data_IF_713966227748
#
_entry.id   IF_713966227748
#
_cell.length_a   1.000
_cell.length_b   1.000
_cell.length_c   1.000
_cell.angle_alpha   90.00
_cell.angle_beta   90.00
_cell.angle_gamma   90.00
#
_symmetry.space_group_name_H-M   'P 1'
#
loop_
_entity.id
_entity.type
_entity.pdbx_description
1 polymer ?
#
# COMPACT_ATOMS: atom_id res chain seq x y z
N UNK A 1 -10.68 47.21 33.55
CA UNK A 1 -9.28 47.66 33.26
C UNK A 1 -8.09 46.93 32.47
N UNK A 2 -8.21 46.77 31.13
CA UNK A 2 -6.91 46.62 30.45
C UNK A 2 -6.30 45.36 30.49
N UNK A 3 -6.36 44.49 29.48
CA UNK A 3 -5.44 44.40 28.41
C UNK A 3 -4.06 44.02 28.60
N UNK A 4 -3.67 42.64 27.86
CA UNK A 4 -2.11 42.74 27.65
C UNK A 4 -2.19 41.46 26.89
N UNK A 5 -2.39 41.09 25.46
CA UNK A 5 -1.48 41.20 24.22
C UNK A 5 -1.35 40.21 23.92
N UNK A 6 -2.26 39.88 22.80
CA UNK A 6 -1.47 38.85 21.85
C UNK A 6 0.05 38.76 21.82
N UNK A 7 0.99 38.10 21.10
CA UNK A 7 2.08 37.70 20.23
C UNK A 7 1.82 36.74 19.50
N UNK A 8 1.70 37.24 18.28
CA UNK A 8 1.53 36.24 17.40
C UNK A 8 2.92 36.31 17.09
N UNK A 9 3.69 34.82 17.28
CA UNK A 9 5.20 34.66 16.53
C UNK A 9 5.25 34.02 15.21
N UNK A 10 5.39 34.69 14.32
CA UNK A 10 5.81 34.90 12.90
C UNK A 10 7.21 33.76 13.10
N UNK A 11 7.09 32.68 12.60
CA UNK A 11 8.43 31.97 12.66
C UNK A 11 8.35 32.82 11.06
N UNK A 12 9.42 33.33 10.44
CA UNK A 12 9.97 33.78 8.88
C UNK A 12 10.83 32.97 9.11
N UNK A 13 10.77 31.94 7.77
CA UNK A 13 11.95 30.91 7.44
C UNK A 13 12.42 31.90 6.08
N UNK A 14 13.73 32.69 6.36
CA UNK A 14 14.21 33.23 5.20
C UNK A 14 14.93 32.61 4.68
N UNK A 15 14.48 32.09 3.76
CA UNK A 15 15.23 31.48 2.17
C UNK A 15 15.93 32.94 1.64
N UNK A 16 17.05 33.55 1.06
CA UNK A 16 17.30 34.49 0.40
C UNK A 16 16.63 34.15 -1.19
N UNK A 17 15.81 35.39 -1.39
CA UNK A 17 15.31 35.78 -2.18
C UNK A 17 16.32 37.08 -2.91
N UNK A 18 16.81 36.49 -3.95
CA UNK A 18 17.59 37.33 -4.86
C UNK A 18 16.78 38.20 -5.26
N UNK A 19 16.85 39.93 -5.30
CA UNK A 19 16.38 40.84 -5.90
C UNK A 19 16.25 40.32 -7.41
N UNK A 20 15.05 40.52 -7.73
CA UNK A 20 13.99 40.90 -9.50
C UNK A 20 13.36 41.64 -8.84
N UNK A 21 13.17 42.97 -9.32
CA UNK A 21 11.88 43.64 -9.69
C UNK A 21 12.12 43.50 -10.82
N UNK A 22 10.52 43.53 -11.18
CA UNK A 22 9.78 43.97 -12.45
C UNK A 22 9.48 42.47 -13.23
N UNK A 23 8.33 41.93 -13.37
CA UNK A 23 7.64 40.85 -13.97
C UNK A 23 6.39 40.23 -13.53
N UNK A 24 4.93 40.97 -13.34
CA UNK A 24 4.25 40.69 -13.52
C UNK A 24 3.27 39.50 -14.77
N UNK A 25 4.58 40.18 -16.13
CA UNK A 25 4.40 39.35 -17.41
C UNK A 25 4.91 38.28 -17.55
N UNK A 26 6.51 38.04 -16.49
CA UNK A 26 7.08 36.38 -16.74
C UNK A 26 6.87 35.68 -16.37
N UNK A 27 5.52 35.45 -14.83
CA UNK A 27 5.26 34.12 -14.49
C UNK A 27 4.45 33.60 -15.28
N UNK A 28 3.39 34.56 -16.37
CA UNK A 28 2.40 34.52 -16.76
C UNK A 28 3.11 32.93 -18.35
N UNK A 29 3.88 33.75 -19.07
CA UNK A 29 4.39 33.19 -20.27
C UNK A 29 5.68 32.37 -19.64
N UNK A 30 6.00 31.80 -18.48
CA UNK A 30 6.93 30.84 -18.06
C UNK A 30 5.52 29.68 -17.99
N UNK A 31 4.25 29.87 -17.16
CA UNK A 31 3.58 29.10 -17.03
C UNK A 31 3.25 28.35 -18.55
N UNK A 32 2.85 29.46 -19.96
CA UNK A 32 2.35 29.22 -20.92
C UNK A 32 3.82 28.55 -21.74
N UNK A 33 4.75 28.43 -21.40
CA UNK A 33 5.78 27.57 -21.49
C UNK A 33 5.70 26.28 -21.41
N UNK A 34 5.33 26.06 -20.05
CA UNK A 34 5.52 24.93 -19.31
C UNK A 34 4.46 24.56 -19.77
N UNK A 35 3.09 24.64 -20.00
CA UNK A 35 2.20 24.23 -21.12
C UNK A 35 2.05 23.54 -22.15
N UNK A 36 3.06 24.38 -22.70
CA UNK A 36 3.47 23.73 -24.35
C UNK A 36 4.30 22.61 -24.27
N UNK A 37 5.84 22.98 -23.43
CA UNK A 37 6.23 21.74 -23.36
C UNK A 37 5.62 20.15 -22.78
N UNK A 38 4.47 20.31 -21.83
CA UNK A 38 3.57 18.87 -21.81
C UNK A 38 3.12 19.12 -22.21
N UNK A 39 2.04 19.66 -23.24
CA UNK A 39 1.67 19.33 -24.33
C UNK A 39 1.99 18.54 -25.32
N UNK A 40 3.80 19.09 -25.83
CA UNK A 40 3.94 18.67 -26.93
C UNK A 40 5.43 17.59 -26.38
N UNK A 41 5.32 17.27 -25.14
CA UNK A 41 5.70 15.93 -24.45
C UNK A 41 5.52 14.50 -25.48
N UNK A 42 6.62 14.16 -25.69
CA UNK A 42 6.59 12.66 -26.58
C UNK A 42 7.06 11.73 -25.78
N UNK A 43 7.29 11.69 -24.63
CA UNK A 43 7.51 10.71 -23.56
C UNK A 43 6.65 9.51 -23.64
N UNK A 44 5.50 9.34 -23.30
CA UNK A 44 4.65 8.50 -23.02
C UNK A 44 3.14 8.67 -23.97
N UNK A 45 2.68 7.29 -24.20
CA UNK A 45 1.07 7.28 -24.83
C UNK A 45 0.09 7.23 -24.11
N UNK A 46 0.62 6.59 -23.20
CA UNK A 46 -0.83 5.92 -21.96
C UNK A 46 0.16 5.39 -20.79
N UNK A 47 0.42 6.75 -19.76
CA UNK A 47 1.03 6.61 -18.42
C UNK A 47 0.26 5.81 -17.48
N UNK A 48 -1.03 5.50 -17.26
CA UNK A 48 -1.94 5.08 -16.82
C UNK A 48 -1.65 3.76 -16.35
N UNK A 49 -1.05 2.76 -17.68
CA UNK A 49 -0.52 0.92 -17.98
C UNK A 49 1.05 1.03 -16.92
N UNK A 50 0.88 1.68 -16.23
CA UNK A 50 2.24 2.08 -15.12
C UNK A 50 2.05 2.12 -13.85
N UNK A 51 0.65 2.79 -13.84
CA UNK A 51 0.35 2.96 -12.58
C UNK A 51 0.05 1.23 -11.57
N UNK A 52 -0.07 1.55 -10.24
CA UNK A 52 0.15 -0.34 -9.64
C UNK A 52 -1.34 -0.54 -9.54
N UNK A 53 -2.29 0.41 -9.73
CA UNK A 53 -3.87 -0.09 -9.56
C UNK A 53 -4.19 -0.66 -11.45
N UNK A 54 -3.20 -0.43 -12.20
CA UNK A 54 -3.72 -0.80 -13.24
C UNK A 54 -3.68 -2.59 -13.35
N UNK A 55 -4.37 -2.76 -13.80
CA UNK A 55 -4.62 -4.69 -13.66
C UNK A 55 -4.20 -4.89 -15.46
N UNK A 56 -3.63 -5.79 -16.09
CA UNK A 56 -3.33 -6.10 -17.23
C UNK A 56 -4.51 -6.92 -17.59
N UNK A 57 -4.60 -7.16 -19.02
CA UNK A 57 -4.92 -8.61 -19.51
C UNK A 57 -4.24 -9.86 -19.71
N UNK A 58 -2.84 -9.33 -19.51
CA UNK A 58 -1.52 -10.89 -19.39
C UNK A 58 -0.40 -10.25 -18.03
N UNK A 59 -0.87 -11.44 -17.24
CA UNK A 59 0.50 -11.68 -15.89
C UNK A 59 1.12 -12.53 -16.23
N UNK A 60 2.17 -12.12 -16.74
CA UNK A 60 3.07 -12.94 -17.45
C UNK A 60 4.25 -13.39 -15.89
N UNK A 61 4.47 -15.06 -16.06
CA UNK A 61 5.50 -15.34 -14.66
C UNK A 61 4.09 -15.82 -13.30
N UNK A 62 2.86 -15.59 -13.98
CA UNK A 62 1.58 -15.96 -13.11
C UNK A 62 0.86 -16.94 -13.30
N UNK A 63 1.25 -17.67 -14.64
CA UNK A 63 0.22 -18.50 -15.22
C UNK A 63 0.10 -20.00 -14.04
N UNK A 64 1.28 -20.46 -13.71
CA UNK A 64 0.59 -21.23 -12.19
C UNK A 64 -0.43 -21.21 -11.68
N UNK A 65 0.06 -19.70 -10.90
CA UNK A 65 -1.11 -19.13 -9.71
C UNK A 65 -2.21 -19.31 -10.73
N UNK A 66 -2.46 -18.38 -11.74
CA UNK A 66 -3.94 -18.37 -12.24
C UNK A 66 -4.46 -19.46 -12.56
N UNK A 67 -3.62 -20.43 -13.04
CA UNK A 67 -4.45 -22.00 -13.67
C UNK A 67 -5.14 -22.30 -12.16
N UNK A 68 -3.82 -22.34 -10.94
CA UNK A 68 -4.34 -22.95 -10.01
C UNK A 68 -5.61 -22.31 -9.06
N UNK A 69 -5.80 -20.97 -9.03
CA UNK A 69 -6.63 -20.52 -8.41
C UNK A 69 -8.13 -20.37 -9.58
N UNK A 70 -7.94 -20.51 -10.82
CA UNK A 70 -8.87 -21.19 -11.85
C UNK A 70 -9.80 -21.86 -11.12
N UNK A 71 -8.57 -22.91 -11.20
CA UNK A 71 -8.88 -24.56 -11.21
C UNK A 71 -9.88 -24.71 -9.81
N UNK A 72 -9.04 -23.93 -9.00
CA UNK A 72 -10.48 -23.86 -7.44
C UNK A 72 -11.69 -23.52 -7.38
N UNK A 73 -11.76 -22.49 -8.03
CA UNK A 73 -13.03 -21.38 -7.91
C UNK A 73 -13.62 -21.86 -9.19
N UNK A 74 -13.52 -22.58 -10.55
CA UNK A 74 -14.32 -23.26 -10.90
C UNK A 74 -15.77 -23.73 -11.02
N UNK A 75 -15.05 -24.93 -10.18
CA UNK A 75 -16.97 -25.34 -9.75
C UNK A 75 -17.97 -25.00 -9.38
N UNK A 76 -17.87 -23.33 -8.88
CA UNK A 76 -18.96 -22.42 -9.17
C UNK A 76 -19.66 -22.07 -10.10
N UNK A 77 -18.97 -22.20 -11.74
CA UNK A 77 -19.83 -22.59 -12.81
C UNK A 77 -20.46 -23.33 -13.40
N UNK A 78 -20.55 -24.51 -12.38
CA UNK A 78 -21.42 -25.74 -11.71
C UNK A 78 -22.09 -25.69 -10.90
N UNK A 79 -22.82 -24.45 -10.27
CA UNK A 79 -23.17 -24.52 -8.83
C UNK A 79 -22.82 -25.24 -7.93
N UNK A 80 -21.52 -25.62 -7.84
CA UNK A 80 -20.91 -26.84 -6.72
C UNK A 80 -20.30 -25.28 -6.17
N UNK A 81 -19.84 -25.51 -4.53
CA UNK A 81 -19.37 -24.54 -3.50
C UNK A 81 -17.43 -24.87 -4.22
N UNK A 82 -17.06 -23.91 -4.68
CA UNK A 82 -15.75 -23.67 -4.38
C UNK A 82 -15.05 -23.93 -3.00
N UNK A 83 -13.74 -24.89 -3.15
CA UNK A 83 -12.93 -24.60 -1.80
C UNK A 83 -12.65 -22.78 -1.40
N UNK A 84 -12.29 -22.75 -0.32
CA UNK A 84 -11.68 -21.52 -0.17
C UNK A 84 -9.87 -21.63 -0.18
N UNK A 85 -10.16 -20.30 -0.57
CA UNK A 85 -8.53 -19.69 -0.52
C UNK A 85 -7.36 -18.93 -0.12
N UNK A 86 -6.58 -19.37 0.32
CA UNK A 86 -5.81 -18.64 0.74
C UNK A 86 -4.51 -18.37 0.51
N UNK A 87 -3.66 -16.97 -0.12
CA UNK A 87 -3.00 -16.37 -0.73
C UNK A 87 -2.07 -15.73 0.37
N UNK A 88 -0.27 -16.25 0.23
CA UNK A 88 0.18 -15.35 0.98
C UNK A 88 1.28 -15.11 -0.52
N UNK A 89 2.22 -14.40 -0.04
CA UNK A 89 3.31 -13.62 -0.83
C UNK A 89 3.86 -12.05 -0.11
N UNK A 90 5.02 -11.52 -0.62
CA UNK A 90 5.32 -10.23 0.01
C UNK A 90 4.50 -9.38 -1.13
N UNK A 91 5.01 -8.33 -0.82
CA UNK A 91 3.36 -7.31 -1.53
C UNK A 91 4.59 -6.85 -2.95
N UNK A 92 3.45 -6.34 -4.28
CA UNK A 92 4.04 -6.80 -4.83
C UNK A 92 3.94 -7.64 -5.96
N UNK A 93 3.55 -9.02 -5.82
CA UNK A 93 3.87 -10.11 -6.10
C UNK A 93 2.97 -10.39 -7.16
N UNK A 94 1.56 -9.61 -7.48
CA UNK A 94 0.92 -9.60 -8.26
C UNK A 94 -0.14 -10.60 -7.92
N UNK A 95 -0.53 -11.13 -6.05
CA UNK A 95 -1.43 -11.40 -5.83
C UNK A 95 -2.85 -11.28 -5.89
N UNK A 96 -3.65 -9.71 -5.18
CA UNK A 96 -4.69 -9.02 -6.21
C UNK A 96 -4.94 -8.82 -7.18
N UNK A 97 -3.91 -8.74 -8.10
CA UNK A 97 -3.96 -8.73 -9.73
C UNK A 97 -4.60 -9.79 -10.56
N UNK A 98 -3.79 -11.09 -10.12
CA UNK A 98 -4.02 -12.34 -10.45
C UNK A 98 -5.60 -12.72 -9.64
N UNK A 99 -5.73 -12.66 -8.40
CA UNK A 99 -7.50 -12.57 -7.96
C UNK A 99 -8.62 -12.11 -8.73
N UNK A 100 -8.10 -10.51 -8.90
CA UNK A 100 -8.79 -9.83 -9.97
C UNK A 100 -9.62 -10.36 -11.40
N UNK A 101 -8.40 -10.96 -12.33
CA UNK A 101 -7.95 -11.53 -13.42
C UNK A 101 -9.01 -12.74 -13.34
N UNK A 102 -8.64 -13.54 -12.48
CA UNK A 102 -9.38 -15.17 -12.08
C UNK A 102 -10.87 -14.68 -12.36
N UNK A 103 -11.15 -14.11 -11.31
CA UNK A 103 -12.70 -13.91 -11.13
C UNK A 103 -13.58 -13.20 -11.75
N UNK A 104 -12.74 -12.07 -12.74
CA UNK A 104 -13.20 -11.24 -13.58
C UNK A 104 -13.49 -12.44 -14.86
N UNK A 105 -12.77 -13.17 -15.23
CA UNK A 105 -12.85 -14.59 -16.54
C UNK A 105 -14.12 -15.03 -16.12
N UNK A 106 -14.35 -15.75 -14.46
CA UNK A 106 -15.54 -16.65 -14.09
C UNK A 106 -16.77 -15.99 -14.34
N UNK A 107 -16.51 -14.81 -13.46
CA UNK A 107 -17.81 -13.73 -13.90
C UNK A 107 -18.72 -13.40 -15.35
N UNK A 108 -17.30 -13.36 -16.05
CA UNK A 108 -17.64 -13.56 -17.87
C UNK A 108 -17.98 -14.84 -18.01
N UNK A 109 -17.33 -15.75 -17.83
CA UNK A 109 -18.16 -17.46 -18.48
C UNK A 109 -19.27 -17.85 -17.51
N UNK A 110 -19.43 -17.59 -16.25
CA UNK A 110 -20.84 -17.67 -15.38
C UNK A 110 -22.24 -16.73 -16.16
N UNK A 111 -22.08 -15.48 -16.83
CA UNK A 111 -22.80 -14.76 -17.45
C UNK A 111 -23.22 -15.05 -18.89
N UNK A 112 -21.97 -16.02 -19.71
CA UNK A 112 -22.22 -16.72 -20.61
C UNK A 112 -23.56 -17.91 -20.39
N UNK A 113 -23.22 -18.33 -19.32
CA UNK A 113 -24.26 -19.89 -19.16
C UNK A 113 -25.36 -19.33 -18.13
N UNK A 114 -25.29 -17.78 -17.93
CA UNK A 114 -26.63 -17.52 -16.97
C UNK A 114 -26.97 -17.83 -15.73
N UNK A 115 -25.17 -18.42 -14.76
CA UNK A 115 -24.85 -18.21 -13.71
C UNK A 115 -25.10 -17.61 -12.25
N UNK A 116 -26.21 -17.27 -11.85
CA UNK A 116 -26.00 -15.97 -10.91
C UNK A 116 -24.47 -16.28 -9.93
N UNK A 117 -23.35 -14.74 -10.24
CA UNK A 117 -22.08 -14.75 -8.99
C UNK A 117 -22.20 -13.80 -8.77
N UNK A 118 -22.21 -13.53 -7.11
CA UNK A 118 -21.95 -12.50 -6.70
C UNK A 118 -20.12 -12.03 -6.15
N UNK A 119 -19.37 -10.97 -6.56
CA UNK A 119 -18.02 -10.86 -5.88
C UNK A 119 -18.13 -9.77 -5.13
N UNK A 120 -18.02 -10.10 -3.63
CA UNK A 120 -17.33 -8.87 -2.94
C UNK A 120 -16.11 -8.91 -2.78
N UNK A 121 -15.88 -8.04 -3.27
CA UNK A 121 -13.69 -7.18 -3.00
C UNK A 121 -13.46 -6.24 -1.75
N UNK A 122 -13.07 -6.55 -0.58
CA UNK A 122 -12.72 -5.84 0.65
C UNK A 122 -11.36 -5.65 0.50
N UNK A 123 -11.09 -4.25 0.67
CA UNK A 123 -9.46 -4.38 1.06
C UNK A 123 -9.96 -3.83 2.88
N UNK A 124 -9.16 -5.08 3.67
CA UNK A 124 -9.63 -5.00 5.18
C UNK A 124 -8.25 -3.71 5.87
N UNK A 125 -7.35 -3.05 5.12
CA UNK A 125 -6.55 -2.22 5.39
C UNK A 125 -7.67 -1.17 5.64
N UNK A 126 -8.95 -0.85 4.61
CA UNK A 126 -9.61 0.36 4.88
C UNK A 126 -11.36 -0.12 5.63
N UNK A 127 -11.57 -1.02 5.00
CA UNK A 127 -12.14 -1.58 5.38
C UNK A 127 -11.90 -2.47 7.29
N UNK A 128 -11.58 -1.58 8.18
CA UNK A 128 -10.77 -2.05 9.38
C UNK A 128 -11.90 -2.51 9.96
N UNK A 129 -13.00 -2.88 10.36
CA UNK A 129 -13.50 -3.33 11.22
C UNK A 129 -14.52 -4.49 11.02
N UNK A 130 -14.85 -5.31 11.55
CA UNK A 130 -16.40 -5.98 11.35
C UNK A 130 -17.24 -6.12 10.68
N UNK A 131 -17.79 -4.86 11.23
CA UNK A 131 -19.35 -3.96 10.62
C UNK A 131 -18.94 -3.26 9.81
N UNK A 132 -17.88 -3.01 9.23
CA UNK A 132 -17.68 -2.27 7.64
C UNK A 132 -17.93 -3.20 6.47
N UNK A 133 -16.85 -4.34 6.80
CA UNK A 133 -16.50 -5.79 6.71
C UNK A 133 -18.24 -6.26 6.21
N UNK A 134 -19.26 -6.48 6.83
CA UNK A 134 -20.32 -7.29 7.20
C UNK A 134 -21.01 -5.84 5.93
N UNK A 135 -21.03 -4.46 5.91
CA UNK A 135 -21.75 -4.02 5.43
C UNK A 135 -21.68 -3.66 3.89
N UNK A 136 -20.07 -3.75 3.43
CA UNK A 136 -19.82 -4.15 2.23
C UNK A 136 -20.01 -5.19 1.61
N UNK A 137 -20.06 -6.42 2.35
CA UNK A 137 -20.34 -8.03 1.46
C UNK A 137 -22.40 -7.44 1.58
N UNK A 138 -22.95 -7.29 2.60
CA UNK A 138 -24.53 -6.81 2.16
C UNK A 138 -24.57 -5.42 0.97
N UNK A 139 -23.70 -4.54 0.79
CA UNK A 139 -23.98 -3.65 -0.86
C UNK A 139 -23.20 -4.72 -1.42
N UNK A 140 -22.73 -5.38 -1.96
CA UNK A 140 -22.08 -6.45 -2.93
C UNK A 140 -23.25 -7.45 -3.05
N UNK A 141 -24.91 -7.70 -2.81
CA UNK A 141 -25.90 -8.36 -2.52
C UNK A 141 -27.07 -7.42 -2.65
N UNK A 142 -26.91 -6.11 -3.12
CA UNK A 142 -28.03 -5.14 -2.90
C UNK A 142 -28.76 -4.62 -1.93
N UNK A 143 -28.25 -5.13 -0.55
CA UNK A 143 -29.02 -5.56 0.87
C UNK A 143 -28.48 -4.00 1.42
N UNK A 144 -29.37 -3.15 1.46
CA UNK A 144 -29.24 -1.90 2.47
C UNK A 144 -29.41 -2.24 3.76
N UNK A 145 -28.04 -2.05 4.10
CA UNK A 145 -27.78 -2.04 5.93
C UNK A 145 -27.40 -0.68 6.33
N UNK A 146 -27.92 0.15 7.36
CA UNK A 146 -27.45 1.30 7.90
C UNK A 146 -26.47 1.11 8.50
N UNK A 147 -25.87 2.59 8.41
CA UNK A 147 -24.37 2.63 8.63
C UNK A 147 -23.78 2.87 9.90
N UNK A 148 -24.99 2.68 10.80
CA UNK A 148 -24.88 2.76 12.49
C UNK A 148 -26.02 2.35 12.48
N UNK A 149 -26.26 1.53 14.20
CA UNK A 149 -27.37 1.35 15.04
C UNK A 149 -28.12 0.10 14.98
N UNK A 150 -27.24 -0.85 14.19
CA UNK A 150 -27.31 -2.94 14.51
C UNK A 150 -25.85 -2.98 14.99
N UNK A 151 -26.42 -3.89 15.47
CA UNK A 151 -25.50 -5.25 16.17
C UNK A 151 -24.74 -5.68 14.82
N UNK A 152 -23.22 -6.19 15.19
CA UNK A 152 -22.59 -6.94 14.03
C UNK A 152 -23.46 -8.06 13.99
N UNK A 153 -23.97 -8.83 14.67
CA UNK A 153 -24.44 -10.00 14.49
C UNK A 153 -25.54 -10.01 14.15
N UNK A 154 -26.91 -8.55 14.06
CA UNK A 154 -28.16 -8.41 13.35
C UNK A 154 -27.21 -8.11 12.07
N UNK A 155 -26.38 -7.65 11.69
CA UNK A 155 -25.98 -7.40 10.07
C UNK A 155 -25.46 -8.75 9.25
N UNK A 156 -25.10 -9.54 10.14
CA UNK A 156 -24.87 -11.20 9.61
C UNK A 156 -25.52 -11.65 9.47
N UNK A 157 -27.02 -11.85 10.10
CA UNK A 157 -28.01 -12.57 10.30
C UNK A 157 -29.19 -11.67 8.93
N UNK A 158 -28.88 -11.18 8.63
CA UNK A 158 -29.59 -9.87 7.56
C UNK A 158 -28.99 -10.50 5.97
N UNK A 159 -27.59 -10.17 6.16
CA UNK A 159 -26.58 -10.42 5.55
C UNK A 159 -26.88 -11.90 4.54
N UNK A 160 -27.10 -13.03 5.65
CA UNK A 160 -26.88 -14.71 5.13
C UNK A 160 -28.54 -15.10 4.99
N UNK A 161 -29.66 -14.06 5.60
CA UNK A 161 -31.00 -14.60 5.27
C UNK A 161 -31.43 -13.62 3.54
N UNK A 162 -30.85 -12.57 3.08
CA UNK A 162 -30.96 -12.32 2.04
C UNK A 162 -30.09 -12.84 0.81
N UNK A 163 -28.98 -13.11 1.18
CA UNK A 163 -27.96 -14.10 0.26
C UNK A 163 -28.70 -15.41 -0.10
N UNK A 164 -28.97 -16.02 0.97
CA UNK A 164 -30.08 -17.32 0.69
C UNK A 164 -30.94 -17.03 -0.03
N UNK A 165 -31.99 -16.12 -0.31
CA UNK A 165 -33.02 -16.13 -1.31
C UNK A 165 -32.19 -15.65 -2.22
N UNK A 166 -31.04 -15.19 -2.59
CA UNK A 166 -30.54 -15.03 -3.92
C UNK A 166 -30.16 -16.48 -5.11
N UNK A 167 -30.14 -17.34 -4.24
CA UNK A 167 -29.93 -18.67 -4.76
C UNK A 167 -28.52 -18.79 -5.33
N UNK A 168 -27.78 -17.63 -5.12
CA UNK A 168 -26.28 -17.39 -5.80
C UNK A 168 -25.07 -18.00 -5.41
N UNK A 169 -23.85 -17.53 -6.00
CA UNK A 169 -22.68 -18.49 -5.63
C UNK A 169 -21.94 -16.79 -4.92
N UNK A 170 -21.36 -16.84 -3.81
CA UNK A 170 -20.65 -15.48 -3.77
C UNK A 170 -19.50 -15.70 -3.13
N UNK A 171 -18.43 -15.02 -3.95
CA UNK A 171 -17.22 -14.74 -4.14
C UNK A 171 -16.86 -13.85 -2.75
N UNK A 172 -16.13 -14.09 -1.43
CA UNK A 172 -15.86 -12.96 -1.08
C UNK A 172 -14.04 -12.61 -0.84
N UNK A 173 -13.45 -11.69 -0.98
CA UNK A 173 -12.03 -11.47 -1.23
C UNK A 173 -11.88 -10.30 -0.04
N UNK A 174 -11.27 -11.10 0.42
CA UNK A 174 -10.61 -10.53 1.58
C UNK A 174 -9.53 -10.17 1.58
N UNK A 175 -8.75 -8.89 1.38
CA UNK A 175 -7.55 -8.64 0.82
C UNK A 175 -6.90 -7.89 1.69
N UNK A 176 -5.56 -7.76 2.36
CA UNK A 176 -4.76 -7.60 3.06
C UNK A 176 -5.54 -8.11 4.87
N UNK A 177 -5.95 -9.17 4.57
CA UNK A 177 -6.80 -9.66 6.17
C UNK A 177 -6.18 -9.29 6.89
N UNK A 178 -5.03 -9.71 6.98
CA UNK A 178 -4.14 -9.46 8.55
C UNK A 178 -4.16 -8.00 9.23
N UNK A 179 -4.37 -7.32 8.39
CA UNK A 179 -4.55 -5.73 9.28
C UNK A 179 -6.01 -6.10 10.10
N UNK A 180 -7.06 -6.63 9.64
CA UNK A 180 -8.79 -6.32 9.87
C UNK A 180 -8.07 -7.56 11.27
N UNK A 181 -7.79 -8.66 11.05
CA UNK A 181 -7.30 -10.08 12.38
C UNK A 181 -6.76 -9.13 13.60
N UNK A 182 -5.20 -8.61 12.90
CA UNK A 182 -4.68 -7.89 14.04
C UNK A 182 -5.34 -6.89 14.74
N UNK A 183 -6.54 -5.95 14.46
CA UNK A 183 -7.04 -5.45 15.17
C UNK A 183 -8.36 -5.76 15.48
N UNK A 184 -9.14 -6.54 15.05
CA UNK A 184 -10.85 -6.86 15.65
C UNK A 184 -10.76 -8.32 15.75
N UNK A 185 -9.47 -8.97 15.92
CA UNK A 185 -9.69 -10.67 15.90
C UNK A 185 -10.13 -11.25 14.80
N UNK A 186 -10.42 -12.48 14.91
CA UNK A 186 -10.32 -13.58 13.76
C UNK A 186 -11.70 -14.33 13.86
N UNK A 187 -12.68 -12.97 14.49
CA UNK A 187 -13.90 -13.53 14.65
C UNK A 187 -15.28 -13.41 13.44
N UNK A 188 -14.68 -12.62 12.76
CA UNK A 188 -15.14 -12.51 11.52
C UNK A 188 -15.13 -13.06 10.48
N UNK A 189 -13.80 -13.91 10.40
CA UNK A 189 -13.56 -15.22 9.50
C UNK A 189 -13.81 -16.40 10.39
N UNK A 190 -14.41 -16.48 11.54
CA UNK A 190 -15.01 -17.23 11.64
C UNK A 190 -16.11 -17.61 11.73
N UNK A 191 -17.03 -16.88 11.26
CA UNK A 191 -18.39 -16.11 11.00
C UNK A 191 -18.31 -16.91 9.77
N UNK A 192 -17.86 -16.34 8.65
CA UNK A 192 -17.39 -16.09 7.42
C UNK A 192 -17.14 -18.06 6.80
N UNK A 193 -16.30 -17.88 7.20
CA UNK A 193 -16.27 -19.75 7.11
C UNK A 193 -17.22 -21.11 7.47
N UNK A 194 -17.62 -21.02 8.27
CA UNK A 194 -19.05 -21.39 8.74
C UNK A 194 -20.57 -20.89 7.98
N UNK A 195 -20.30 -20.06 7.59
CA UNK A 195 -21.75 -19.49 6.44
C UNK A 195 -22.14 -20.54 5.91
N UNK A 196 -21.06 -21.43 5.13
CA UNK A 196 -22.57 -21.95 4.74
C UNK A 196 -22.86 -23.27 5.13
N UNK A 197 -22.86 -23.83 6.37
CA UNK A 197 -23.91 -23.90 7.28
C UNK A 197 -25.06 -23.70 7.49
N UNK A 198 -25.72 -22.15 7.57
CA UNK A 198 -26.67 -21.51 7.46
C UNK A 198 -27.25 -21.19 6.52
N UNK A 199 -26.47 -21.82 5.16
CA UNK A 199 -27.14 -21.26 3.63
C UNK A 199 -27.88 -22.43 3.06
N UNK A 200 -29.16 -22.19 2.52
CA UNK A 200 -29.71 -23.70 2.06
C UNK A 200 -29.65 -23.79 0.66
N UNK A 201 -29.64 -22.49 0.01
CA UNK A 201 -29.41 -23.02 -1.44
C UNK A 201 -28.48 -21.56 -2.35
N UNK A 202 -27.87 -20.69 -1.31
CA UNK A 202 -26.49 -19.57 -1.80
C UNK A 202 -25.25 -20.62 -1.32
N UNK A 203 -24.20 -20.33 -1.88
CA UNK A 203 -23.01 -20.88 -1.56
C UNK A 203 -21.98 -19.88 -1.58
N UNK A 204 -20.98 -19.64 -0.64
CA UNK A 204 -20.04 -18.74 -0.40
C UNK A 204 -18.67 -19.30 -0.37
N UNK A 205 -17.70 -18.85 -1.15
CA UNK A 205 -16.00 -19.07 -1.06
C UNK A 205 -15.52 -18.12 -0.71
N UNK A 206 -14.61 -17.70 0.45
CA UNK A 206 -13.81 -16.93 0.58
C UNK A 206 -12.39 -17.18 -0.18
N UNK A 207 -11.75 -15.84 -0.18
CA UNK A 207 -10.48 -16.12 -0.72
C UNK A 207 -9.67 -14.74 -0.19
N UNK A 208 -8.80 -15.40 1.28
CA UNK A 208 -8.22 -14.52 1.93
C UNK A 208 -6.64 -14.31 1.25
N UNK A 209 -6.59 -12.52 1.10
CA UNK A 209 -5.39 -11.98 0.63
C UNK A 209 -4.48 -11.78 1.72
N UNK A 210 -2.55 -12.53 1.86
CA UNK A 210 -2.21 -11.83 3.26
C UNK A 210 -1.24 -10.90 2.58
N UNK A 211 0.16 -10.10 3.15
CA UNK A 211 1.30 -10.04 3.29
C UNK A 211 2.29 -10.74 3.98
N UNK A 212 1.71 -10.97 5.37
CA UNK A 212 1.77 -11.93 6.22
C UNK A 212 2.41 -13.09 6.61
N UNK A 213 3.38 -14.09 6.38
CA UNK A 213 3.53 -15.56 6.03
C UNK A 213 3.42 -15.76 7.26
N UNK A 214 3.15 -15.54 8.14
CA UNK A 214 2.97 -16.24 9.64
C UNK A 214 1.92 -15.68 10.35
N UNK A 215 0.57 -15.30 9.05
CA UNK A 215 -0.62 -14.69 9.85
C UNK A 215 -0.98 -15.56 10.23
N UNK A 216 -1.20 -16.84 9.69
CA UNK A 216 -1.87 -18.38 10.32
C UNK A 216 -1.73 -18.63 11.87
N UNK A 217 -0.47 -18.14 11.96
CA UNK A 217 -0.38 -18.41 13.67
C UNK A 217 -0.62 -17.84 14.59
N UNK A 218 -1.48 -16.36 14.06
CA UNK A 218 -2.89 -15.55 14.79
C UNK A 218 -4.05 -16.33 14.93
N UNK A 219 -4.27 -16.96 13.74
CA UNK A 219 -5.73 -17.44 14.08
C UNK A 219 -6.04 -18.91 14.60
N UNK A 220 -7.24 -18.70 15.52
CA UNK A 220 -8.21 -19.84 16.24
C UNK A 220 -7.80 -21.15 14.92
N UNK A 221 -7.37 -22.42 15.39
CA UNK A 221 -6.78 -23.60 14.48
C UNK A 221 -8.02 -23.44 14.16
N UNK A 222 -9.74 -23.77 14.26
CA UNK A 222 -10.60 -23.86 13.46
C UNK A 222 -11.15 -22.71 12.13
N UNK A 223 -10.29 -21.98 12.52
CA UNK A 223 -10.74 -20.83 11.29
C UNK A 223 -9.61 -21.28 10.54
N UNK A 224 -8.16 -21.05 11.02
CA UNK A 224 -7.10 -21.53 10.17
C UNK A 224 -7.60 -23.13 9.11
N UNK A 225 -8.32 -24.52 9.71
CA UNK A 225 -8.28 -25.45 9.14
C UNK A 225 -9.56 -25.27 7.92
N UNK A 226 -10.38 -24.15 8.23
CA UNK A 226 -11.83 -23.66 7.38
C UNK A 226 -11.63 -22.73 6.33
N UNK A 227 -10.38 -22.01 6.64
CA UNK A 227 -9.48 -20.73 5.49
C UNK A 227 -8.66 -21.14 4.54
N UNK A 228 -7.72 -22.10 5.59
CA UNK A 228 -6.77 -22.69 4.41
C UNK A 228 -6.72 -24.20 3.91
N UNK A 229 -8.25 -24.57 3.26
CA UNK A 229 -8.41 -25.52 2.06
C UNK A 229 -8.15 -25.91 1.52
N UNK A 230 -7.60 -24.68 0.05
CA UNK A 230 -6.62 -24.00 -0.82
C UNK A 230 -4.94 -23.37 -0.21
N UNK A 231 -3.79 -23.28 -0.29
CA UNK A 231 -2.85 -22.34 -0.05
C UNK A 231 -2.28 -21.93 -1.50
N UNK A 232 -2.26 -21.07 -1.84
CA UNK A 232 -1.73 -20.44 -2.97
C UNK A 232 -0.14 -19.26 -2.48
N UNK A 233 0.49 -19.53 -3.03
CA UNK A 233 2.25 -19.05 -2.51
C UNK A 233 2.26 -18.49 -3.66
N UNK A 234 2.33 -16.41 -3.38
CA UNK A 234 3.26 -16.26 -4.52
C UNK A 234 4.99 -15.55 -4.31
N UNK A 235 5.58 -16.40 -4.79
CA UNK A 235 6.91 -16.19 -4.58
C UNK A 235 7.17 -14.44 -5.39
N UNK A 236 8.15 -14.04 -4.87
CA UNK A 236 8.76 -12.68 -5.45
C UNK A 236 8.87 -12.96 -6.33
N UNK A 237 9.33 -11.57 -7.43
CA UNK A 237 9.94 -11.79 -9.00
C UNK A 237 11.13 -11.95 -8.87
N UNK A 238 11.74 -12.52 -9.95
CA UNK A 238 13.15 -12.51 -10.22
C UNK A 238 13.27 -11.21 -10.83
N UNK A 239 14.72 -10.62 -11.11
CA UNK A 239 15.31 -9.74 -12.30
C UNK A 239 14.82 -10.00 -13.55
N UNK A 240 14.56 -10.74 -13.94
CA UNK A 240 14.36 -11.17 -15.53
C UNK A 240 13.03 -11.07 -15.67
N UNK A 241 12.14 -11.64 -14.64
CA UNK A 241 10.77 -11.75 -14.52
C UNK A 241 10.38 -10.20 -14.90
N UNK A 242 10.63 -9.82 -13.74
CA UNK A 242 10.39 -7.81 -13.60
C UNK A 242 11.05 -7.03 -15.01
N UNK A 243 11.69 -7.62 -15.58
CA UNK A 243 12.50 -7.04 -17.17
C UNK A 243 11.13 -7.33 -18.00
N UNK A 244 10.51 -8.94 -18.12
CA UNK A 244 9.75 -8.64 -19.28
C UNK A 244 8.72 -8.12 -18.88
N UNK A 245 7.89 -8.23 -17.87
CA UNK A 245 7.12 -7.48 -17.15
C UNK A 245 6.62 -5.80 -17.77
N UNK A 246 8.43 -5.16 -17.13
CA UNK A 246 8.29 -4.08 -17.57
C UNK A 246 8.73 -3.47 -19.06
N UNK A 247 8.72 -4.36 -20.02
CA UNK A 247 8.84 -4.58 -21.31
C UNK A 247 7.60 -4.35 -21.88
N UNK A 248 6.78 -5.23 -21.34
CA UNK A 248 5.20 -5.48 -21.79
C UNK A 248 4.74 -4.07 -21.79
N UNK A 249 4.71 -3.84 -20.68
CA UNK A 249 3.92 -2.60 -19.94
C UNK A 249 4.75 -1.21 -20.56
N UNK A 250 6.03 -1.32 -20.79
CA UNK A 250 6.78 0.01 -21.28
C UNK A 250 6.22 0.29 -23.09
N UNK A 251 6.22 -1.15 -23.69
CA UNK A 251 5.87 -1.11 -25.29
C UNK A 251 4.62 -0.40 -25.27
N UNK A 252 3.07 -0.55 -24.47
CA UNK A 252 2.23 0.24 -24.63
C UNK A 252 1.70 1.59 -23.93
N UNK A 253 3.24 2.11 -22.65
CA UNK A 253 2.86 3.64 -21.61
C UNK A 253 3.70 4.39 -22.87
N UNK A 254 4.71 4.07 -23.36
CA UNK A 254 6.33 4.68 -24.26
C UNK A 254 5.69 4.93 -25.31
N UNK A 255 6.22 6.36 -26.02
CA UNK A 255 6.79 6.13 -27.64
C UNK A 255 7.65 5.32 -27.67
N UNK A 256 7.42 4.57 -28.97
CA UNK A 256 8.79 3.67 -29.60
C UNK A 256 10.36 4.01 -29.78
N UNK A 257 11.04 3.81 -29.07
CA UNK A 257 12.77 4.03 -29.05
C UNK A 257 12.75 5.04 -28.32
N UNK A 258 11.75 6.04 -27.12
CA UNK A 258 12.11 6.68 -26.06
C UNK A 258 13.13 6.13 -24.91
N UNK A 259 12.48 4.71 -24.63
CA UNK A 259 13.23 3.73 -23.48
C UNK A 259 14.86 2.90 -23.84
N UNK A 260 15.81 3.48 -23.79
CA UNK A 260 17.29 2.80 -23.59
C UNK A 260 16.59 1.54 -23.28
N UNK A 261 17.42 0.26 -23.79
CA UNK A 261 17.04 -0.99 -23.12
C UNK A 261 17.47 -1.34 -21.42
N UNK A 262 18.85 -0.63 -21.20
CA UNK A 262 19.61 -0.82 -20.19
C UNK A 262 18.69 0.06 -18.83
N UNK A 263 17.66 0.85 -19.46
CA UNK A 263 16.62 1.63 -18.38
C UNK A 263 15.47 0.51 -17.81
N UNK A 264 15.03 -0.11 -18.68
CA UNK A 264 14.43 -1.27 -18.07
C UNK A 264 15.18 -2.10 -17.45
N UNK A 265 16.60 -2.62 -17.83
CA UNK A 265 17.25 -3.73 -17.11
C UNK A 265 17.77 -2.74 -15.76
N UNK A 266 17.81 -1.56 -15.90
CA UNK A 266 18.50 -1.05 -14.47
C UNK A 266 16.89 -0.97 -13.20
N UNK A 267 15.60 -0.76 -13.61
CA UNK A 267 14.71 -1.07 -13.02
C UNK A 267 14.29 -2.08 -12.59
N UNK A 268 14.51 -2.96 -12.87
CA UNK A 268 13.51 -4.76 -13.04
C UNK A 268 15.46 -4.90 -11.94
N UNK A 269 16.76 -4.83 -11.95
CA UNK A 269 17.71 -5.03 -10.99
C UNK A 269 17.41 -4.43 -9.77
N UNK A 270 17.16 -3.18 -9.66
CA UNK A 270 16.95 -2.12 -8.84
C UNK A 270 15.72 -2.82 -7.81
N UNK A 271 14.70 -3.02 -8.15
CA UNK A 271 13.46 -3.37 -7.51
C UNK A 271 13.03 -5.17 -7.23
N UNK A 272 14.05 -6.09 -8.22
CA UNK A 272 14.59 -7.32 -7.62
C UNK A 272 15.33 -7.31 -6.11
N UNK A 273 16.50 -6.75 -6.25
CA UNK A 273 17.02 -6.40 -5.27
C UNK A 273 16.20 -5.89 -3.58
N UNK A 274 15.51 -5.22 -4.05
CA UNK A 274 13.97 -4.84 -2.92
C UNK A 274 13.22 -5.76 -2.58
N UNK A 275 13.21 -6.97 -2.84
CA UNK A 275 12.14 -7.83 -2.56
C UNK A 275 11.06 -8.57 -3.76
N UNK A 276 11.68 -8.05 -5.07
CA UNK A 276 10.92 -8.38 -6.28
C UNK A 276 9.43 -7.89 -6.28
N UNK A 277 9.68 -6.56 -5.75
CA UNK A 277 8.28 -6.00 -6.25
C UNK A 277 8.09 -5.29 -7.52
N UNK A 278 7.01 -5.73 -8.39
CA UNK A 278 6.78 -5.24 -9.64
C UNK A 278 6.12 -4.06 -9.70
N UNK A 279 5.51 -3.26 -8.36
CA UNK A 279 5.09 -2.22 -8.14
C UNK A 279 5.90 -1.22 -8.08
N UNK A 280 6.96 -1.69 -7.32
CA UNK A 280 8.13 -0.79 -7.34
C UNK A 280 9.22 -0.70 -8.80
N UNK A 281 9.37 -1.79 -9.33
CA UNK A 281 9.63 -1.23 -10.64
C UNK A 281 9.08 -0.58 -11.81
N UNK A 282 7.42 -0.66 -11.84
CA UNK A 282 6.66 -0.16 -12.46
C UNK A 282 6.52 1.28 -11.87
N UNK A 283 6.92 1.69 -10.77
CA UNK A 283 6.91 3.12 -10.13
C UNK A 283 8.06 3.52 -10.50
N UNK A 284 9.43 3.16 -10.60
CA UNK A 284 10.62 3.53 -11.02
C UNK A 284 10.62 4.08 -12.60
N UNK A 285 10.30 3.13 -13.20
CA UNK A 285 10.00 3.35 -14.69
C UNK A 285 9.35 4.81 -15.00
N UNK A 286 8.04 4.92 -14.00
CA UNK A 286 7.00 6.05 -14.47
C UNK A 286 7.43 7.01 -13.92
N UNK A 287 8.30 7.03 -12.89
CA UNK A 287 9.00 8.33 -12.37
C UNK A 287 10.07 8.66 -13.20
N UNK A 288 11.11 7.86 -13.72
CA UNK A 288 12.07 8.28 -14.59
C UNK A 288 11.43 9.10 -15.97
N UNK A 289 10.32 8.35 -16.43
CA UNK A 289 9.48 8.89 -17.64
C UNK A 289 9.48 10.21 -17.08
N UNK A 290 8.78 10.25 -16.64
CA UNK A 290 8.33 11.76 -16.05
C UNK A 290 9.31 12.63 -15.54
N UNK A 291 10.38 12.48 -14.84
CA UNK A 291 11.69 12.98 -14.90
C UNK A 291 12.21 13.59 -16.17
N UNK A 292 12.24 12.64 -17.10
CA UNK A 292 13.05 12.35 -18.63
C UNK A 292 12.16 13.68 -19.40
N UNK A 293 10.17 13.79 -19.14
CA UNK A 293 9.17 14.56 -19.74
C UNK A 293 9.82 16.49 -19.06
N UNK A 294 9.76 16.25 -17.81
CA UNK A 294 9.62 17.39 -17.39
C UNK A 294 10.94 18.41 -17.39
N UNK A 295 12.31 17.44 -17.76
CA UNK A 295 13.80 17.88 -18.26
C UNK A 295 13.38 18.22 -19.88
N UNK A 296 12.50 17.99 -20.60
CA UNK A 296 12.40 18.31 -21.98
C UNK A 296 12.95 17.27 -23.08
N UNK A 297 13.72 16.30 -22.35
CA UNK A 297 14.38 15.12 -22.92
C UNK A 297 13.32 14.44 -24.19
N UNK A 298 14.13 13.78 -25.28
CA UNK A 298 13.48 12.35 -25.69
C UNK A 298 13.55 11.50 -25.71
N UNK A 299 14.33 10.92 -24.58
CA UNK A 299 14.51 9.88 -24.37
C UNK A 299 15.03 10.02 -22.87
N UNK A 300 14.63 8.41 -21.92
CA UNK A 300 14.09 8.30 -20.88
C UNK A 300 15.90 7.39 -20.93
N UNK A 301 17.17 7.66 -19.92
CA UNK A 301 18.47 7.24 -19.56
C UNK A 301 18.39 6.53 -18.03
N UNK A 302 19.19 6.06 -17.97
CA UNK A 302 19.89 5.45 -16.61
C UNK A 302 20.21 6.34 -15.51
N UNK A 303 20.12 7.80 -16.02
CA UNK A 303 20.01 8.83 -15.06
C UNK A 303 18.89 9.40 -14.87
N UNK A 304 18.36 9.19 -15.40
CA UNK A 304 16.72 9.39 -14.78
C UNK A 304 16.18 8.22 -14.10
N UNK A 305 16.87 7.34 -14.02
CA UNK A 305 16.10 5.54 -13.42
C UNK A 305 17.09 6.25 -11.63
N UNK A 306 18.37 6.63 -11.81
CA UNK A 306 19.04 7.01 -10.32
C UNK A 306 18.01 8.22 -9.86
N UNK A 307 17.63 8.95 -10.47
CA UNK A 307 17.26 10.49 -10.00
C UNK A 307 15.76 9.83 -9.62
N UNK A 308 15.06 9.17 -10.19
CA UNK A 308 13.83 8.07 -9.80
C UNK A 308 13.60 7.76 -9.01
N UNK A 309 14.98 6.78 -8.32
CA UNK A 309 15.19 5.98 -6.99
C UNK A 309 14.99 7.05 -5.96
N UNK A 310 15.98 7.99 -6.01
CA UNK A 310 16.34 9.07 -4.80
C UNK A 310 14.97 9.77 -4.48
N UNK A 311 14.26 9.69 -5.42
CA UNK A 311 12.68 10.91 -5.41
C UNK A 311 11.84 9.73 -4.43
N UNK A 312 11.38 8.40 -5.56
CA UNK A 312 10.93 7.46 -4.99
C UNK A 312 11.20 6.88 -3.36
N UNK A 313 12.52 6.95 -2.97
CA UNK A 313 13.09 6.89 -1.55
C UNK A 313 12.50 7.98 -0.80
N UNK A 314 12.45 9.04 -1.36
CA UNK A 314 12.66 10.26 -0.56
C UNK A 314 10.79 10.65 0.20
N UNK A 315 10.23 9.87 -0.97
CA UNK A 315 8.97 10.48 -0.76
C UNK A 315 8.30 8.93 0.21
N UNK A 316 9.03 7.83 0.05
CA UNK A 316 8.64 6.83 1.26
C UNK A 316 9.00 7.07 2.65
N UNK A 317 10.42 8.10 2.62
CA UNK A 317 10.32 8.24 3.99
C UNK A 317 9.65 9.27 4.49
N UNK A 318 9.56 10.12 3.66
CA UNK A 318 7.95 11.33 3.81
C UNK A 318 6.61 10.73 4.10
N UNK A 319 6.44 9.94 4.00
CA UNK A 319 5.19 9.13 3.64
C UNK A 319 5.21 8.59 5.35
N UNK A 320 6.17 7.65 5.33
CA UNK A 320 6.35 6.91 6.91
C UNK A 320 6.31 8.22 8.17
N UNK A 321 6.68 8.96 7.89
CA UNK A 321 6.92 10.50 8.56
C UNK A 321 5.64 10.69 9.21
N UNK A 322 4.35 10.42 7.89
CA UNK A 322 3.54 11.72 8.38
C UNK A 322 2.59 10.68 8.83
N UNK A 323 2.61 9.39 8.87
CA UNK A 323 1.74 8.50 9.64
C UNK A 323 2.31 8.42 10.70
N UNK A 324 3.57 8.52 10.91
CA UNK A 324 3.80 8.39 12.77
C UNK A 324 3.37 8.75 13.60
N UNK A 325 3.10 8.05 15.21
CA UNK A 325 2.83 8.89 16.20
C UNK A 325 3.40 10.46 16.25
N UNK A 326 2.58 11.92 16.52
CA UNK A 326 3.34 12.88 17.10
C UNK A 326 4.66 13.15 17.60
N UNK A 327 4.73 12.13 18.59
CA UNK A 327 6.05 11.94 19.65
C UNK A 327 6.84 11.52 18.86
N UNK A 328 6.54 10.52 18.01
CA UNK A 328 7.88 10.40 17.22
C UNK A 328 8.18 11.19 16.14
N UNK A 329 7.42 12.05 15.50
CA UNK A 329 7.50 12.80 14.55
C UNK A 329 8.56 14.20 15.22
N UNK A 330 8.13 14.48 16.69
CA UNK A 330 8.47 15.22 17.37
C UNK A 330 10.05 14.75 17.80
N UNK A 331 10.55 13.67 18.09
CA UNK A 331 12.04 13.28 17.97
C UNK A 331 12.51 13.47 17.01
N UNK A 332 12.24 12.92 15.72
CA UNK A 332 13.11 13.34 14.69
C UNK A 332 13.22 14.63 14.13
N UNK A 333 11.95 15.59 14.39
CA UNK A 333 12.76 16.73 14.45
C UNK A 333 13.80 17.24 15.76
N UNK A 334 13.51 17.09 16.17
CA UNK A 334 14.82 16.93 17.66
C UNK A 334 16.01 16.88 17.15
N UNK A 335 16.27 15.57 16.45
CA UNK A 335 17.19 14.74 16.11
C UNK A 335 17.73 16.19 14.83
N UNK A 336 16.94 16.37 13.74
CA UNK A 336 17.45 16.63 13.11
C UNK A 336 18.11 18.04 13.43
N UNK A 337 17.17 18.66 14.66
CA UNK A 337 18.13 20.04 14.90
C UNK A 337 19.14 19.87 15.46
N UNK A 338 19.54 19.09 16.73
CA UNK A 338 20.58 18.55 17.26
C UNK A 338 21.96 18.21 15.83
N UNK A 339 21.89 17.35 14.93
CA UNK A 339 22.58 17.38 13.60
C UNK A 339 22.72 18.65 12.85
N UNK A 340 21.85 19.25 12.94
CA UNK A 340 21.92 20.23 11.94
C UNK A 340 23.14 21.75 13.07
N UNK A 341 22.66 21.78 14.16
CA UNK A 341 23.90 22.47 15.30
C UNK A 341 25.03 22.06 15.43
N UNK A 342 24.89 20.94 15.69
CA UNK A 342 26.42 20.28 16.41
C UNK A 342 27.11 19.60 15.45
N UNK A 343 26.71 19.45 13.82
CA UNK A 343 27.20 18.74 13.02
C UNK A 343 27.83 17.41 13.40
N UNK A 344 27.51 16.83 14.06
CA UNK A 344 28.22 14.90 14.68
C UNK A 344 26.87 14.56 15.43
N UNK A 345 27.32 12.95 15.60
CA UNK A 345 26.52 12.05 16.25
C UNK A 345 25.98 12.72 17.88
N UNK A 346 24.69 12.52 18.02
CA UNK A 346 24.18 12.99 19.12
C UNK A 346 23.95 11.52 20.24
N UNK A 347 24.43 11.97 21.69
CA UNK A 347 23.58 10.97 23.02
C UNK A 347 22.32 11.29 22.90
N UNK A 348 21.52 9.69 23.50
CA UNK A 348 20.68 9.85 24.00
C UNK A 348 19.86 10.76 24.86
N UNK A 349 21.03 11.42 25.78
CA UNK A 349 20.46 12.35 26.88
C UNK A 349 20.61 13.65 26.50
N UNK A 350 21.28 14.13 25.56
CA UNK A 350 21.26 15.35 24.30
C UNK A 350 19.83 15.92 23.95
N UNK A 351 19.83 14.08 23.05
CA UNK A 351 18.36 14.11 22.31
C UNK A 351 17.25 14.25 22.86
N UNK A 352 17.40 13.69 24.82
CA UNK A 352 16.14 13.62 25.32
C UNK A 352 15.57 15.02 26.25
N UNK A 353 16.76 16.26 26.47
CA UNK A 353 16.79 16.90 26.63
C UNK A 353 16.47 18.23 25.77
N UNK A 354 16.32 17.90 24.48
CA UNK A 354 16.10 18.76 23.46
C UNK A 354 14.38 18.53 23.25
N UNK A 355 14.11 16.85 22.94
CA UNK A 355 13.13 16.75 22.61
C UNK A 355 12.22 17.73 23.16
N UNK A 356 12.20 16.96 24.97
CA UNK A 356 12.01 17.45 26.10
C UNK A 356 11.04 18.99 26.42
N UNK A 357 12.26 19.57 25.92
CA UNK A 357 12.07 21.43 25.27
C UNK A 357 10.98 21.47 24.39
N UNK A 358 11.41 20.66 22.80
CA UNK A 358 10.47 20.86 21.93
C UNK A 358 8.88 20.38 22.01
N UNK A 359 8.93 19.64 23.08
CA UNK A 359 7.22 19.00 23.27
C UNK A 359 6.77 19.77 24.28
N UNK A 360 7.15 20.24 25.34
CA UNK A 360 6.89 20.88 25.94
C UNK A 360 5.94 22.70 25.21
N UNK A 361 7.34 23.17 23.90
CA UNK A 361 6.38 24.06 22.96
C UNK A 361 5.12 23.88 22.53
N UNK A 362 5.01 22.51 22.01
CA UNK A 362 3.59 21.53 21.88
C UNK A 362 2.69 21.77 22.43
N UNK A 363 2.21 22.25 24.02
CA UNK A 363 1.56 22.52 25.21
C UNK A 363 1.57 20.77 25.45
N UNK A 364 2.66 19.75 25.25
CA UNK A 364 2.27 18.25 25.22
C UNK A 364 3.09 17.73 26.29
N UNK A 365 3.07 17.01 27.13
CA UNK A 365 4.03 15.83 28.30
C UNK A 365 4.86 15.29 27.43
N UNK A 366 6.25 15.46 28.14
CA UNK A 366 7.40 14.33 27.31
C UNK A 366 7.22 13.21 28.44
N UNK A 367 7.01 11.99 26.88
CA UNK A 367 7.48 10.49 27.59
C UNK A 367 8.90 10.26 28.07
N UNK A 368 8.88 9.64 28.98
CA UNK A 368 10.04 8.77 29.47
C UNK A 368 11.05 8.36 29.16
N UNK A 369 12.10 8.72 29.50
CA UNK A 369 13.55 8.27 28.39
C UNK A 369 13.70 6.68 28.37
N UNK A 370 13.15 5.98 28.55
CA UNK A 370 12.69 4.33 28.37
C UNK A 370 12.02 4.37 26.90
N UNK A 371 10.58 5.48 27.09
CA UNK A 371 10.12 5.36 26.16
C UNK A 371 10.72 5.57 24.81
N UNK A 372 11.20 6.88 24.73
CA UNK A 372 12.05 7.52 23.89
C UNK A 372 13.24 6.66 23.16
N UNK A 373 14.04 5.84 23.92
CA UNK A 373 14.90 4.78 23.65
C UNK A 373 14.12 3.71 22.84
N UNK A 374 12.86 3.36 23.47
CA UNK A 374 12.15 2.39 22.54
C UNK A 374 11.80 2.97 21.40
N UNK A 375 11.17 4.05 20.99
CA UNK A 375 11.25 4.80 19.43
C UNK A 375 12.29 5.11 18.90
N UNK A 376 13.78 5.33 19.62
CA UNK A 376 15.15 5.48 18.33
C UNK A 376 15.13 3.76 17.92
N UNK A 377 15.03 3.13 18.69
CA UNK A 377 15.01 1.61 18.25
C UNK A 377 14.01 1.58 16.72
N UNK A 378 12.65 1.71 17.15
CA UNK A 378 11.88 1.57 15.91
C UNK A 378 12.38 2.65 14.49
N UNK A 379 12.74 3.75 14.86
CA UNK A 379 13.28 4.35 14.06
C UNK A 379 14.80 4.43 13.07
N UNK A 380 15.55 3.07 14.29
CA UNK A 380 16.24 2.67 13.93
C UNK A 380 16.70 1.19 12.70
N UNK A 381 14.80 0.96 13.07
CA UNK A 381 14.84 -0.68 12.23
C UNK A 381 14.29 0.06 11.01
N UNK A 382 13.55 1.17 11.30
CA UNK A 382 12.74 2.17 9.59
C UNK A 382 13.57 2.28 8.82
N UNK A 383 15.28 2.20 9.29
CA UNK A 383 16.36 2.44 8.35
C UNK A 383 16.11 4.69 8.50
N UNK A 384 15.51 5.22 9.45
CA UNK A 384 15.08 7.10 9.38
C UNK A 384 16.54 7.32 10.18
N UNK A 385 16.59 6.88 11.27
CA UNK A 385 17.98 7.10 12.23
C UNK A 385 19.25 6.04 12.12
N UNK A 386 20.14 5.97 12.49
CA UNK A 386 20.96 5.13 12.95
C UNK A 386 21.28 5.35 14.40
N UNK A 387 21.08 4.26 14.79
CA UNK A 387 21.54 4.30 16.40
C UNK A 387 22.58 2.79 16.86
N UNK A 388 23.57 3.22 17.49
CA UNK A 388 24.67 2.83 18.29
C UNK A 388 24.45 2.46 19.55
N UNK A 389 24.37 1.11 20.33
CA UNK A 389 25.04 1.41 21.75
C UNK A 389 25.97 1.20 22.20
N UNK A 390 26.67 2.32 22.87
CA UNK A 390 28.01 2.37 23.01
C UNK A 390 28.05 2.13 24.32
N UNK A 391 29.15 1.36 24.98
CA UNK A 391 29.05 0.82 26.24
C UNK A 391 30.58 1.75 27.18
N UNK A 392 30.19 2.32 28.17
CA UNK A 392 31.00 2.99 28.64
C UNK A 392 31.86 2.49 29.90
N UNK A 393 31.51 0.66 30.11
CA UNK A 393 32.02 0.06 30.97
C UNK A 393 31.04 0.06 32.25
N UNK A 394 31.39 0.38 33.59
CA UNK A 394 31.03 0.61 34.71
C UNK A 394 30.02 1.68 35.05
N UNK A 395 30.07 2.41 33.79
CA UNK A 395 29.23 4.44 33.66
C UNK A 395 28.12 3.60 33.06
N UNK A 396 27.48 2.86 32.58
CA UNK A 396 26.20 2.29 31.92
C UNK A 396 26.21 2.22 30.21
N UNK A 397 25.26 2.45 29.78
CA UNK A 397 25.00 1.74 28.17
C UNK A 397 24.32 3.38 27.48
N UNK A 398 24.93 3.84 26.53
CA UNK A 398 24.31 5.18 25.76
C UNK A 398 23.92 4.88 24.49
#
# INVERSE_FOLDING_TARGET
MRNAADRDLYISVETPISNASSGGNNMRDSLDDLFRRVLSAKIFVNRDLLRPDYVPEDLPHREAQIFRLAETLAPALRGSRPSNVFIYGVPGTGKTAVTKYVLNKISQEGKKKGIALNIAYINCKHDDTNYRVLADLCEAIDARVPFTGLSTSEVFRRFVKILDSTSSSMFVILDEVDSLVKKTGDKILYDLTRINNQLSRAKVSIVGITNDLKFTEYLDPRVRSSLGEEELVFPPYNALELEDILKRRADGAFVRGVIEPQVIKLCAALAAKEHGDARRALDLLRVAGELAERAGNDKVTEEHVRRAQKEVEKDRVVEVIRTMPLHSRILILSLYLLEKSKGRNCVTGELYELYSSVVKNFGLEPLTQRRISDLINELDMLGIATAKVVSKGRYGRT
#
